data_IF_257643791046
#
_entry.id   IF_257643791046
#
_cell.length_a   1.000
_cell.length_b   1.000
_cell.length_c   1.000
_cell.angle_alpha   90.00
_cell.angle_beta   90.00
_cell.angle_gamma   90.00
#
_symmetry.space_group_name_H-M   'P 1'
#
loop_
_entity.id
_entity.type
_entity.pdbx_description
1 polymer ?
#
# COMPACT_ATOMS: atom_id res chain seq x y z
N UNK A 1 6.69 -1.18 -5.72
CA UNK A 1 5.40 -0.98 -6.14
C UNK A 1 4.59 -0.20 -7.37
N UNK A 2 3.87 -0.39 -8.20
CA UNK A 2 3.24 0.29 -8.89
C UNK A 2 1.40 0.38 -8.15
N UNK A 3 1.16 0.96 -8.93
CA UNK A 3 -0.18 1.68 -9.03
C UNK A 3 -0.77 2.47 -10.32
N UNK A 4 -2.52 1.68 -10.16
CA UNK A 4 -2.72 1.62 -11.58
C UNK A 4 -4.05 2.70 -11.43
N UNK A 5 -4.94 2.54 -12.56
CA UNK A 5 -6.46 2.99 -12.11
C UNK A 5 -7.20 1.93 -11.67
N UNK A 6 -6.79 0.40 -11.59
CA UNK A 6 -7.83 -0.33 -11.30
C UNK A 6 -7.06 -1.24 -10.53
N UNK A 7 -5.80 -0.90 -9.70
CA UNK A 7 -5.38 -2.24 -8.93
C UNK A 7 -4.17 -1.51 -8.81
N UNK A 8 -3.17 -1.85 -7.22
CA UNK A 8 -2.24 -2.03 -6.90
C UNK A 8 -1.38 -2.76 -6.70
N UNK A 9 -0.58 -3.45 -7.30
CA UNK A 9 0.74 -4.37 -7.28
C UNK A 9 2.11 -4.28 -6.45
N UNK A 10 2.23 -4.84 -5.55
CA UNK A 10 3.48 -5.23 -4.96
C UNK A 10 4.56 -6.32 -5.34
N UNK A 11 5.46 -6.23 -6.12
CA UNK A 11 6.54 -6.98 -6.22
C UNK A 11 7.47 -7.02 -5.15
N UNK A 12 8.07 -8.41 -4.63
CA UNK A 12 9.03 -8.52 -3.55
C UNK A 12 10.22 -9.23 -3.89
N UNK A 13 11.06 -9.57 -3.52
CA UNK A 13 12.25 -10.42 -3.29
C UNK A 13 12.99 -10.55 -4.62
N UNK A 14 14.41 -10.93 -4.43
CA UNK A 14 15.60 -11.02 -5.17
C UNK A 14 16.01 -11.78 -6.01
N UNK A 15 15.51 -13.16 -5.53
CA UNK A 15 15.00 -14.85 -6.04
C UNK A 15 13.94 -15.14 -6.47
N UNK A 16 12.97 -15.31 -5.50
CA UNK A 16 11.79 -15.42 -5.65
C UNK A 16 10.91 -14.09 -5.31
N UNK A 17 10.22 -13.97 -6.67
CA UNK A 17 9.12 -13.34 -6.50
C UNK A 17 7.89 -13.37 -6.44
N UNK A 18 7.65 -12.71 -5.12
CA UNK A 18 6.48 -12.53 -4.35
C UNK A 18 5.53 -11.52 -5.37
N UNK A 19 4.25 -11.47 -5.90
CA UNK A 19 4.20 -10.42 -6.54
C UNK A 19 2.03 -10.84 -5.62
N UNK A 20 2.14 -9.58 -4.81
CA UNK A 20 0.52 -9.18 -4.10
C UNK A 20 0.39 -8.25 -4.84
N UNK A 21 -1.54 -8.85 -5.45
CA UNK A 21 -2.13 -7.40 -6.50
C UNK A 21 -3.48 -7.04 -5.56
N UNK A 22 -3.63 -6.55 -5.55
CA UNK A 22 -5.14 -5.59 -4.95
C UNK A 22 -5.70 -4.75 -6.10
N UNK A 23 -7.08 -5.55 -5.70
CA UNK A 23 -8.46 -4.50 -6.89
C UNK A 23 -8.53 -3.53 -5.88
N UNK A 24 -8.44 -2.14 -6.17
CA UNK A 24 -8.97 -1.05 -5.85
C UNK A 24 -10.57 -1.20 -5.39
N UNK A 25 -11.36 -2.11 -5.97
CA UNK A 25 -12.76 -2.13 -5.62
C UNK A 25 -12.95 -3.39 -4.27
N UNK A 26 -12.18 -3.72 -3.93
CA UNK A 26 -12.12 -4.62 -3.10
C UNK A 26 -10.96 -4.52 -2.05
N UNK A 27 -10.25 -3.21 -2.16
CA UNK A 27 -9.65 -2.42 -1.03
C UNK A 27 -11.12 -2.21 0.37
N UNK A 28 -10.74 -2.56 1.80
CA UNK A 28 -11.53 -1.77 3.03
C UNK A 28 -10.86 -1.24 3.68
N UNK A 29 -9.60 -1.47 3.38
CA UNK A 29 -8.77 -0.25 4.46
C UNK A 29 -7.86 -0.31 3.98
N UNK A 30 -7.38 1.01 4.05
CA UNK A 30 -5.45 1.33 3.83
C UNK A 30 -4.87 2.08 5.04
N UNK A 31 -3.84 1.42 6.12
CA UNK A 31 -3.49 2.07 7.08
C UNK A 31 -1.93 3.06 6.81
N UNK A 32 -1.55 3.71 7.29
CA UNK A 32 -0.59 4.73 7.07
C UNK A 32 -0.17 4.54 8.75
N UNK A 33 1.03 3.81 9.05
CA UNK A 33 1.67 4.14 9.74
C UNK A 33 3.10 4.80 9.89
N UNK A 34 3.62 5.74 10.49
CA UNK A 34 4.58 6.36 10.90
C UNK A 34 4.87 6.52 12.02
N UNK A 35 6.66 6.78 12.76
CA UNK A 35 6.71 7.44 14.04
C UNK A 35 7.19 8.69 13.57
N UNK A 36 7.11 9.51 14.97
CA UNK A 36 8.22 11.06 14.88
C UNK A 36 9.26 11.27 13.76
N UNK A 37 9.99 10.15 13.72
CA UNK A 37 11.17 9.98 12.85
C UNK A 37 10.88 9.80 11.19
N UNK A 38 10.27 9.11 11.16
CA UNK A 38 9.75 8.80 9.98
C UNK A 38 8.79 9.82 8.80
N UNK A 39 8.12 10.24 9.93
CA UNK A 39 7.22 11.64 9.46
C UNK A 39 8.18 13.13 9.44
N UNK A 40 9.47 13.05 9.87
CA UNK A 40 10.15 14.18 9.80
C UNK A 40 10.65 13.91 8.31
N UNK A 41 11.30 13.03 7.82
CA UNK A 41 12.04 12.08 6.57
C UNK A 41 11.12 11.71 5.66
N UNK A 42 9.42 12.03 5.66
CA UNK A 42 8.36 11.88 5.13
C UNK A 42 8.54 10.65 4.67
N UNK A 43 8.58 9.60 5.18
CA UNK A 43 8.94 8.22 5.51
C UNK A 43 7.63 7.22 5.69
N UNK A 44 7.36 6.02 5.20
CA UNK A 44 6.21 5.38 6.51
C UNK A 44 5.80 3.81 5.51
N UNK A 45 5.60 3.67 6.62
CA UNK A 45 4.54 2.02 6.23
C UNK A 45 2.77 2.12 5.81
N UNK A 46 3.34 1.83 4.83
CA UNK A 46 1.59 1.78 3.90
C UNK A 46 1.09 0.28 4.21
N UNK A 47 -0.08 -0.39 5.30
CA UNK A 47 -0.60 -1.20 4.65
C UNK A 47 -2.16 -1.15 3.99
N UNK A 48 -2.59 -2.11 3.24
CA UNK A 48 -3.75 -2.48 2.52
C UNK A 48 -4.09 -3.54 2.89
N UNK A 49 -5.61 -3.55 3.85
CA UNK A 49 -6.64 -4.44 3.65
C UNK A 49 -7.54 -4.84 2.44
N UNK A 50 -7.82 -6.00 2.30
CA UNK A 50 -8.70 -6.39 1.63
C UNK A 50 -10.21 -6.90 2.35
N UNK A 51 -11.33 -6.86 1.53
CA UNK A 51 -12.98 -7.48 1.73
C UNK A 51 -12.72 -8.88 1.30
N UNK A 52 -12.65 -9.88 2.42
CA UNK A 52 -12.77 -11.11 2.60
C UNK A 52 -11.51 -12.01 2.74
N UNK A 53 -10.44 -11.39 2.97
CA UNK A 53 -9.26 -11.71 3.80
C UNK A 53 -9.39 -11.16 4.91
N UNK A 54 -9.14 -11.57 5.74
CA UNK A 54 -9.15 -11.00 7.69
C UNK A 54 -7.74 -10.39 7.84
N UNK A 55 -6.90 -10.49 6.63
CA UNK A 55 -5.51 -10.20 7.12
C UNK A 55 -5.31 -8.70 6.53
N UNK A 56 -3.98 -8.07 6.45
CA UNK A 56 -3.49 -7.16 5.56
C UNK A 56 -2.85 -7.68 4.17
N UNK A 57 -2.93 -7.33 3.07
CA UNK A 57 -2.81 -8.27 1.91
C UNK A 57 -0.86 -7.74 1.34
N UNK A 58 -1.29 -6.14 1.50
CA UNK A 58 -0.13 -5.90 0.92
C UNK A 58 0.39 -4.83 2.22
N UNK A 59 1.67 -4.54 2.79
CA UNK A 59 2.48 -4.54 3.92
C UNK A 59 3.59 -3.57 3.10
N UNK A 60 4.45 -2.79 3.41
CA UNK A 60 5.54 -1.85 3.05
C UNK A 60 5.69 -1.00 3.72
N UNK A 61 7.20 -0.90 4.30
CA UNK A 61 7.51 -0.12 4.88
C UNK A 61 8.88 0.60 3.91
N UNK A 62 9.54 1.94 4.62
CA UNK A 62 9.97 2.80 3.89
C UNK A 62 9.75 3.35 2.99
N UNK A 63 8.56 3.83 2.43
CA UNK A 63 7.84 4.30 1.49
C UNK A 63 8.02 5.77 1.73
N UNK A 64 8.57 6.61 0.59
CA UNK A 64 8.47 7.92 0.62
C UNK A 64 6.91 8.73 0.39
N UNK A 65 6.33 9.38 0.85
CA UNK A 65 5.24 10.42 1.16
C UNK A 65 4.48 9.47 1.13
N UNK A 66 4.25 8.64 2.04
CA UNK A 66 3.26 7.52 2.23
C UNK A 66 1.64 8.26 2.79
N UNK A 67 1.61 9.66 2.26
CA UNK A 67 0.05 10.30 2.62
C UNK A 67 -0.48 10.62 1.39
N UNK A 68 0.97 10.68 0.49
CA UNK A 68 0.61 11.00 -1.00
C UNK A 68 0.46 9.87 -1.64
N UNK A 69 0.99 8.28 -1.61
CA UNK A 69 0.05 7.36 -2.45
C UNK A 69 -0.67 6.63 -1.65
N UNK A 70 -1.68 7.20 -0.60
CA UNK A 70 -2.93 7.18 0.29
C UNK A 70 -3.96 7.60 -0.76
N UNK A 71 -3.85 9.02 -1.02
CA UNK A 71 -4.14 10.07 -1.78
C UNK A 71 -4.19 9.73 -3.36
N UNK A 72 -3.72 8.75 -3.92
CA UNK A 72 -3.48 8.12 -5.50
C UNK A 72 -4.82 6.97 -5.39
N UNK A 73 -4.13 6.32 -4.57
CA UNK A 73 -5.18 5.01 -3.89
C UNK A 73 -6.56 5.36 -4.01
N UNK A 74 -7.16 6.13 -2.85
CA UNK A 74 -8.27 6.74 -2.82
C UNK A 74 -8.80 7.36 -4.12
N UNK A 75 -7.93 8.37 -4.97
CA UNK A 75 -8.54 8.60 -6.35
C UNK A 75 -9.14 8.04 -6.99
N UNK A 76 -8.17 6.93 -7.03
CA UNK A 76 -8.88 5.60 -7.95
C UNK A 76 -9.84 4.53 -7.59
N UNK A 77 -10.23 4.83 -6.70
CA UNK A 77 -10.85 3.75 -6.37
C UNK A 77 -12.92 4.35 -5.99
N UNK A 78 -12.93 5.87 -6.48
CA UNK A 78 -14.15 6.37 -6.64
C UNK A 78 -14.53 5.63 -7.88
#
# INVERSE_FOLDING_TARGET
>A
MIVTDKRTILQQGLLSRYTNEVMHLHIRNIQIQQNMMERLFNIGTIKIACAGTGDVEISISGIPAPNRIKAIIDHYRL
#
